data_IF_990001395945
#
_entry.id   IF_990001395945
#
_cell.length_a   1.000
_cell.length_b   1.000
_cell.length_c   1.000
_cell.angle_alpha   90.00
_cell.angle_beta   90.00
_cell.angle_gamma   90.00
#
_symmetry.space_group_name_H-M   'P 1'
#
loop_
_entity.id
_entity.type
_entity.pdbx_description
1 polymer ?
#
# COMPACT_ATOMS: atom_id res chain seq x y z
N UNK A 1 25.08 1.42 -5.47
CA UNK A 1 24.06 1.48 -6.57
C UNK A 1 22.80 2.38 -5.74
N UNK A 2 21.84 2.34 -6.88
CA UNK A 2 21.02 3.45 -5.92
C UNK A 2 19.66 2.20 -4.99
N UNK A 3 19.82 2.79 -4.28
CA UNK A 3 18.91 1.82 -3.17
C UNK A 3 17.14 2.96 -2.44
N UNK A 4 17.21 3.84 -3.22
CA UNK A 4 16.07 5.05 -2.79
C UNK A 4 15.66 5.76 -3.96
N UNK A 5 14.10 5.94 -4.65
CA UNK A 5 14.15 6.49 -5.84
C UNK A 5 13.05 7.64 -5.42
N UNK A 6 12.94 8.77 -5.26
CA UNK A 6 11.80 9.63 -5.24
C UNK A 6 11.62 10.07 -6.52
N UNK A 7 10.25 9.73 -7.00
CA UNK A 7 9.90 10.43 -7.93
C UNK A 7 8.16 11.39 -7.52
N UNK A 8 8.04 11.08 -6.34
CA UNK A 8 6.49 12.40 -6.08
C UNK A 8 6.57 13.52 -6.88
N UNK A 9 5.18 13.67 -7.30
CA UNK A 9 4.97 14.80 -7.87
C UNK A 9 5.59 14.71 -9.53
N UNK A 10 6.16 13.85 -9.86
CA UNK A 10 6.93 14.10 -11.72
C UNK A 10 6.00 13.45 -12.14
N UNK A 11 6.05 14.15 -13.77
CA UNK A 11 5.04 12.96 -14.91
C UNK A 11 5.61 11.55 -14.99
N UNK A 12 5.98 10.70 -14.29
CA UNK A 12 6.42 9.43 -14.24
C UNK A 12 4.51 8.94 -14.55
N UNK A 13 5.00 8.01 -16.10
CA UNK A 13 3.60 7.44 -16.14
C UNK A 13 3.82 5.98 -16.17
N UNK A 14 2.96 5.00 -15.88
CA UNK A 14 2.61 3.22 -15.57
C UNK A 14 3.99 3.15 -16.99
N UNK A 15 4.18 3.27 -17.85
CA UNK A 15 4.92 2.59 -19.08
C UNK A 15 6.09 3.20 -18.72
N UNK A 16 6.67 4.37 -18.13
CA UNK A 16 8.15 4.93 -17.99
C UNK A 16 8.66 3.68 -16.53
N UNK A 17 7.66 2.79 -15.42
CA UNK A 17 8.10 2.25 -14.62
C UNK A 17 9.24 1.04 -15.15
N UNK A 18 8.93 0.84 -16.42
CA UNK A 18 9.40 -0.22 -17.10
C UNK A 18 11.15 -0.32 -17.12
N UNK A 19 11.63 1.03 -17.15
CA UNK A 19 13.11 1.02 -16.96
C UNK A 19 13.25 1.40 -15.49
N UNK A 20 12.75 0.99 -14.43
CA UNK A 20 12.79 0.25 -12.79
C UNK A 20 13.83 -0.88 -12.90
N UNK A 21 12.74 -1.78 -13.91
CA UNK A 21 13.91 -3.10 -13.86
C UNK A 21 14.52 -3.78 -13.66
N UNK A 22 15.70 -2.78 -13.95
CA UNK A 22 17.44 -3.04 -13.90
C UNK A 22 17.74 -2.82 -12.72
N UNK A 23 17.21 -1.87 -11.55
CA UNK A 23 17.21 -1.18 -10.55
C UNK A 23 17.27 -2.28 -9.19
N UNK A 24 18.00 -3.68 -9.44
CA UNK A 24 17.53 -4.52 -8.62
C UNK A 24 17.77 -4.56 -7.04
N UNK A 25 18.46 -3.18 -6.53
CA UNK A 25 18.47 -2.91 -4.85
C UNK A 25 18.28 -1.85 -4.71
N UNK A 26 16.59 -1.62 -5.55
CA UNK A 26 16.13 -0.17 -4.96
C UNK A 26 15.12 -0.88 -3.73
N UNK A 27 15.08 -0.07 -2.59
CA UNK A 27 14.27 -0.86 -1.66
C UNK A 27 13.67 0.65 -1.09
N UNK A 28 12.96 1.83 -1.77
CA UNK A 28 12.08 2.26 -1.22
C UNK A 28 12.20 3.06 -2.87
N UNK A 29 10.91 3.21 -2.80
CA UNK A 29 10.15 4.18 -4.17
C UNK A 29 9.37 4.92 -3.71
N UNK A 30 9.55 5.90 -4.26
CA UNK A 30 8.36 7.15 -4.04
C UNK A 30 7.30 7.73 -5.13
N UNK A 31 6.39 7.38 -5.49
CA UNK A 31 5.09 7.69 -6.86
C UNK A 31 4.19 8.53 -6.15
N UNK A 32 4.55 9.30 -5.42
CA UNK A 32 3.32 10.06 -4.60
C UNK A 32 3.10 11.26 -5.49
N UNK A 33 1.42 11.18 -5.80
CA UNK A 33 1.49 12.16 -6.87
C UNK A 33 1.65 12.58 -8.43
N UNK A 34 2.04 10.92 -8.66
CA UNK A 34 2.13 10.79 -10.17
C UNK A 34 0.71 10.25 -10.87
N UNK A 35 1.07 10.00 -12.23
CA UNK A 35 -0.14 9.74 -12.80
C UNK A 35 0.21 8.05 -13.11
N UNK A 36 1.29 7.73 -12.30
CA UNK A 36 0.93 5.61 -12.28
C UNK A 36 -0.56 5.20 -12.08
N UNK A 37 -0.88 4.54 -12.71
CA UNK A 37 -1.99 3.51 -13.07
C UNK A 37 -1.45 2.22 -12.59
N UNK A 38 -2.82 1.51 -12.49
CA UNK A 38 -2.77 -0.18 -12.03
C UNK A 38 -2.19 -0.86 -13.22
N UNK A 39 -2.24 -0.84 -14.37
CA UNK A 39 -1.10 -1.27 -15.43
C UNK A 39 0.42 -0.74 -15.04
N UNK A 40 1.05 -0.04 -14.62
CA UNK A 40 2.04 0.41 -14.18
C UNK A 40 2.48 0.08 -13.25
N UNK A 41 1.76 -0.91 -12.40
CA UNK A 41 2.08 -1.37 -10.96
C UNK A 41 3.00 -2.61 -11.35
N UNK A 42 2.35 -3.16 -12.64
CA UNK A 42 3.10 -4.70 -13.14
C UNK A 42 5.01 -4.27 -12.94
N UNK A 43 5.17 -3.68 -13.43
CA UNK A 43 6.73 -3.31 -13.48
C UNK A 43 6.99 -3.36 -12.29
N UNK A 44 6.76 -3.02 -11.07
CA UNK A 44 7.13 -3.30 -9.48
C UNK A 44 7.84 -4.31 -9.22
N UNK A 45 7.33 -5.54 -10.12
CA UNK A 45 7.19 -6.68 -9.91
C UNK A 45 8.85 -7.55 -9.69
N UNK A 46 9.71 -6.67 -10.21
CA UNK A 46 10.76 -6.45 -11.17
C UNK A 46 12.00 -6.40 -9.83
N UNK A 47 11.21 -6.02 -8.91
CA UNK A 47 12.22 -5.24 -7.98
C UNK A 47 12.00 -6.17 -6.45
N UNK A 48 13.47 -7.15 -6.55
CA UNK A 48 12.82 -8.28 -5.32
C UNK A 48 13.60 -7.46 -4.42
N UNK A 49 13.80 -6.23 -3.76
CA UNK A 49 14.56 -5.79 -2.78
C UNK A 49 13.23 -4.53 -2.26
N UNK A 50 12.14 -4.62 -3.05
CA UNK A 50 11.44 -3.31 -2.32
C UNK A 50 10.68 -3.34 -1.54
N UNK A 51 11.29 -2.58 -0.41
CA UNK A 51 10.55 -2.97 0.93
C UNK A 51 9.76 -1.94 1.00
N UNK A 52 9.21 -0.27 0.70
CA UNK A 52 9.10 0.84 1.60
C UNK A 52 8.65 1.56 -0.64
N UNK A 53 7.42 1.82 -0.70
CA UNK A 53 6.12 2.20 -1.40
C UNK A 53 5.40 3.10 -0.99
N UNK A 54 5.32 4.30 -1.79
CA UNK A 54 4.43 5.14 -1.70
C UNK A 54 3.61 5.53 -2.73
N UNK A 55 2.43 4.82 -2.44
CA UNK A 55 1.26 4.99 -3.91
C UNK A 55 0.40 6.63 -3.36
N UNK A 56 0.51 7.21 -2.74
CA UNK A 56 -0.52 8.31 -2.20
C UNK A 56 -0.60 9.30 -3.42
N UNK A 57 -1.88 9.72 -3.58
CA UNK A 57 -2.63 10.18 -4.68
C UNK A 57 -2.54 10.25 -5.64
N UNK A 58 -2.32 8.79 -5.98
CA UNK A 58 -1.85 8.06 -7.82
C UNK A 58 -3.59 7.28 -7.67
N UNK A 59 -3.67 7.40 -9.43
CA UNK A 59 -5.10 7.09 -9.68
C UNK A 59 -4.88 5.61 -9.82
N UNK A 60 -4.92 5.13 -8.63
CA UNK A 60 -5.07 3.47 -8.68
C UNK A 60 -6.81 2.58 -8.15
N UNK A 61 -7.40 1.74 -8.53
CA UNK A 61 -8.06 1.01 -8.38
C UNK A 61 -7.97 -0.33 -7.50
N UNK A 62 -8.74 -1.21 -7.21
CA UNK A 62 -8.28 -2.13 -6.84
C UNK A 62 -7.94 -3.37 -7.31
N UNK A 63 -8.04 -3.64 -8.88
CA UNK A 63 -6.76 -3.97 -9.75
C UNK A 63 -5.19 -3.67 -9.20
N UNK A 64 -5.21 -2.61 -9.20
CA UNK A 64 -3.69 -2.04 -8.62
C UNK A 64 -3.08 -3.36 -7.23
N UNK A 65 -4.14 -3.34 -6.51
CA UNK A 65 -3.78 -3.48 -4.71
C UNK A 65 -3.73 -5.24 -5.39
N UNK A 66 -4.04 -5.81 -6.71
CA UNK A 66 -3.68 -7.62 -7.13
C UNK A 66 -1.90 -7.73 -7.38
N UNK A 67 -1.65 -6.45 -8.09
CA UNK A 67 -0.14 -6.35 -8.14
C UNK A 67 0.51 -6.30 -6.90
N UNK A 68 0.26 -5.17 -6.45
CA UNK A 68 0.80 -4.89 -4.62
C UNK A 68 1.08 -6.22 -3.77
N UNK A 69 -0.08 -6.92 -3.74
CA UNK A 69 -0.07 -8.44 -2.73
C UNK A 69 0.74 -9.19 -3.33
N UNK A 70 1.61 -9.23 -4.60
CA UNK A 70 2.40 -10.25 -4.73
C UNK A 70 3.93 -9.51 -4.70
N UNK A 71 4.19 -8.15 -4.08
CA UNK A 71 5.58 -7.77 -3.32
C UNK A 71 5.93 -8.02 -1.98
N UNK A 72 5.96 -9.43 -1.95
CA UNK A 72 5.64 -10.35 -0.54
C UNK A 72 7.43 -9.45 0.44
N UNK A 73 8.57 -8.52 0.03
CA UNK A 73 9.09 -7.91 0.67
C UNK A 73 8.55 -6.54 1.60
N UNK A 74 7.90 -6.46 1.14
CA UNK A 74 6.95 -4.87 1.71
C UNK A 74 7.00 -4.81 2.85
N UNK A 75 7.72 -4.02 3.49
CA UNK A 75 7.49 -3.75 4.94
C UNK A 75 6.49 -1.92 4.87
N UNK A 76 6.55 -1.40 4.45
CA UNK A 76 5.68 0.00 4.28
C UNK A 76 5.12 0.09 3.06
N UNK A 77 3.73 0.68 3.03
CA UNK A 77 3.36 0.85 2.42
C UNK A 77 2.04 1.75 2.39
N UNK A 78 2.08 2.95 1.77
CA UNK A 78 1.45 4.23 1.97
C UNK A 78 0.17 4.34 0.81
N UNK A 79 -0.24 4.21 1.02
CA UNK A 79 -2.50 4.36 0.29
C UNK A 79 -2.99 5.67 0.42
N UNK A 80 -2.71 6.82 0.81
CA UNK A 80 -3.76 7.83 1.05
C UNK A 80 -4.07 8.47 -0.01
N UNK A 81 -5.18 9.13 0.11
CA UNK A 81 -6.24 9.58 -0.90
C UNK A 81 -6.27 8.97 -2.12
N UNK A 82 -6.25 7.36 -2.44
CA UNK A 82 -6.56 6.89 -3.43
C UNK A 82 -8.02 6.00 -3.33
N UNK A 83 -8.79 6.13 -4.30
CA UNK A 83 -10.20 5.16 -4.64
C UNK A 83 -10.20 3.91 -4.80
N UNK A 84 -10.09 2.66 -3.55
CA UNK A 84 -9.98 1.06 -3.94
C UNK A 84 -11.36 1.43 -2.42
N UNK A 85 -12.04 -0.12 -2.72
CA UNK A 85 -12.72 -0.60 -2.17
C UNK A 85 -12.43 -1.06 -0.66
N UNK A 86 -13.41 -1.65 0.15
CA UNK A 86 -13.08 -3.12 1.33
C UNK A 86 -12.88 -3.65 0.88
N UNK A 87 -13.07 -4.35 -0.42
CA UNK A 87 -13.04 -5.59 -0.70
C UNK A 87 -11.63 -6.06 -1.86
N UNK A 88 -11.00 -4.46 -2.55
CA UNK A 88 -10.25 -4.35 -2.77
C UNK A 88 -8.87 -4.42 -2.01
N UNK A 89 -8.99 -4.63 -0.74
CA UNK A 89 -7.86 -4.62 0.48
C UNK A 89 -7.45 -5.60 0.44
N UNK A 90 -8.43 -6.80 -0.23
CA UNK A 90 -8.40 -8.97 0.31
C UNK A 90 -7.00 -9.43 -0.08
N UNK A 91 -6.07 -9.07 -0.98
CA UNK A 91 -5.15 -8.72 -1.82
C UNK A 91 -3.65 -8.89 -1.00
N UNK A 92 -3.68 -7.70 -0.30
CA UNK A 92 -2.87 -7.08 0.59
C UNK A 92 -2.33 -7.97 1.75
N UNK A 93 -3.47 -8.99 2.25
CA UNK A 93 -3.26 -9.96 3.33
C UNK A 93 -2.21 -10.91 2.70
N UNK A 94 -1.48 -11.10 1.96
CA UNK A 94 -0.73 -11.56 1.19
C UNK A 94 0.89 -11.16 1.97
N UNK A 95 0.82 -10.01 1.92
CA UNK A 95 2.14 -9.09 2.38
C UNK A 95 2.54 -9.43 4.02
N UNK A 96 3.22 -10.81 4.43
CA UNK A 96 2.86 -11.41 5.33
C UNK A 96 4.66 -10.65 6.22
N UNK A 97 5.47 -9.54 5.73
CA UNK A 97 6.13 -8.55 6.12
C UNK A 97 5.81 -6.80 6.15
N UNK A 98 4.35 -6.75 5.60
CA UNK A 98 3.98 -6.03 6.48
C UNK A 98 4.06 -5.04 7.36
N UNK A 99 4.31 -4.14 8.19
CA UNK A 99 4.54 -3.66 9.62
C UNK A 99 3.76 -2.07 8.93
N UNK A 100 3.97 -1.50 8.46
CA UNK A 100 3.36 -0.38 8.05
C UNK A 100 2.44 -0.09 7.49
N UNK A 101 0.84 -0.03 7.04
CA UNK A 101 0.08 0.44 6.26
C UNK A 101 -0.49 2.01 6.55
N UNK A 102 -0.62 2.53 5.30
CA UNK A 102 -1.52 3.76 5.54
C UNK A 102 -2.78 4.06 4.51
N UNK A 103 -3.91 4.44 5.08
CA UNK A 103 -5.08 4.00 4.42
C UNK A 103 -5.98 5.62 4.41
N UNK A 104 -5.16 6.66 4.86
CA UNK A 104 -5.93 7.85 4.99
C UNK A 104 -6.61 8.25 3.91
N UNK A 105 -7.95 9.23 4.20
CA UNK A 105 -8.42 9.81 3.29
C UNK A 105 -9.23 8.59 2.18
N UNK A 106 -8.97 7.14 2.28
CA UNK A 106 -9.71 6.52 1.79
C UNK A 106 -10.98 5.96 1.87
N UNK A 107 -12.24 5.95 0.98
CA UNK A 107 -13.62 5.77 1.38
C UNK A 107 -13.59 4.10 1.81
N UNK A 108 -13.38 3.44 2.97
CA UNK A 108 -13.45 2.35 2.97
C UNK A 108 -14.65 2.47 4.19
N UNK A 109 -14.72 1.45 4.91
CA UNK A 109 -15.88 0.92 6.12
C UNK A 109 -15.65 -0.15 6.51
N UNK A 110 -16.11 -0.50 7.63
CA UNK A 110 -15.86 -1.69 8.78
C UNK A 110 -15.69 -2.75 8.14
N UNK A 111 -16.25 -3.30 6.40
CA UNK A 111 -16.51 -4.40 5.78
C UNK A 111 -15.17 -4.24 5.53
N UNK A 112 -14.14 -3.78 5.33
CA UNK A 112 -12.37 -3.88 5.15
C UNK A 112 -11.86 -4.63 6.70
N UNK A 113 -12.42 -4.45 7.35
CA UNK A 113 -12.00 -5.09 9.22
C UNK A 113 -11.51 -6.46 8.56
N UNK A 114 -12.13 -7.77 8.14
CA UNK A 114 -11.19 -8.66 8.04
C UNK A 114 -10.29 -9.18 7.02
N UNK A 115 -10.29 -8.01 6.21
CA UNK A 115 -8.89 -7.90 5.24
C UNK A 115 -7.52 -7.28 6.01
N UNK A 116 -8.08 -6.43 6.99
CA UNK A 116 -7.02 -5.69 7.90
C UNK A 116 -6.43 -6.54 8.85
N UNK A 117 -7.24 -7.45 9.17
CA UNK A 117 -7.11 -7.88 10.42
C UNK A 117 -5.62 -9.21 10.33
N UNK A 118 -5.69 -10.18 8.89
CA UNK A 118 -5.05 -10.76 8.35
C UNK A 118 -3.96 -10.28 8.52
N UNK A 119 -3.26 -9.35 8.27
CA UNK A 119 -1.86 -8.51 8.65
C UNK A 119 -1.30 -8.31 9.77
N UNK A 120 -1.04 -9.61 10.74
CA UNK A 120 -1.09 -9.78 11.96
C UNK A 120 0.63 -9.30 12.09
N UNK A 121 1.62 -8.62 11.62
CA UNK A 121 2.92 -8.22 11.78
C UNK A 121 2.83 -6.60 11.60
N UNK A 122 1.36 -6.14 11.27
CA UNK A 122 1.22 -4.61 11.49
C UNK A 122 1.83 -4.17 12.90
N UNK A 123 2.72 -3.08 12.41
CA UNK A 123 3.53 -1.91 13.87
C UNK A 123 2.26 -0.79 13.82
N UNK A 124 2.02 0.25 13.23
CA UNK A 124 1.58 0.95 12.40
C UNK A 124 0.33 0.42 11.71
N UNK A 125 -0.79 1.14 11.82
CA UNK A 125 -2.13 1.46 10.89
C UNK A 125 -2.58 2.80 11.22
N UNK A 126 -2.47 3.65 9.83
CA UNK A 126 -3.40 4.78 9.89
C UNK A 126 -4.61 4.73 8.98
N UNK A 127 -5.70 4.76 9.12
CA UNK A 127 -7.10 4.78 9.45
C UNK A 127 -7.62 5.78 9.32
N UNK A 128 -7.28 7.34 9.22
CA UNK A 128 -7.48 8.43 10.06
C UNK A 128 -8.73 8.95 8.57
N UNK A 129 -9.83 9.11 8.66
CA UNK A 129 -10.34 9.94 7.45
C UNK A 129 -11.18 8.72 6.57
N UNK A 130 -11.03 7.68 6.70
CA UNK A 130 -12.07 6.57 6.17
C UNK A 130 -13.41 6.53 7.32
N UNK A 131 -14.06 5.60 6.67
CA UNK A 131 -15.46 5.25 7.22
C UNK A 131 -15.69 4.12 8.17
N UNK A 132 -14.58 3.60 8.24
CA UNK A 132 -14.26 2.78 10.11
C UNK A 132 -15.18 2.77 11.23
N UNK A 133 -16.00 2.46 11.87
CA UNK A 133 -16.42 2.72 12.68
C UNK A 133 -15.51 2.57 14.13
N UNK A 134 -16.42 3.24 15.17
CA UNK A 134 -15.73 2.81 16.43
C UNK A 134 -15.65 1.29 16.77
N UNK A 135 -16.99 0.81 16.25
CA UNK A 135 -17.04 -0.93 16.73
C UNK A 135 -15.86 -1.25 15.77
N UNK A 136 -16.12 -1.21 14.13
CA UNK A 136 -14.77 -1.61 13.55
C UNK A 136 -13.37 -1.34 14.07
N UNK A 137 -13.18 -0.08 14.66
CA UNK A 137 -11.74 0.05 15.43
C UNK A 137 -11.46 -0.70 16.47
N UNK A 138 -12.88 -1.20 17.15
CA UNK A 138 -12.66 -2.52 18.53
C UNK A 138 -12.11 -3.17 17.87
N UNK A 139 -12.67 -4.00 16.75
CA UNK A 139 -12.21 -5.42 16.51
C UNK A 139 -10.64 -4.74 15.46
N UNK A 140 -10.64 -4.52 15.22
CA UNK A 140 -8.90 -4.02 14.65
C UNK A 140 -7.95 -4.09 15.87
N UNK A 141 -8.38 -3.15 16.77
CA UNK A 141 -7.71 -3.04 18.31
C UNK A 141 -7.14 -4.48 18.60
N UNK A 142 -8.88 -5.31 18.59
CA UNK A 142 -8.41 -6.30 18.93
C UNK A 142 -7.75 -7.67 18.41
N UNK A 143 -7.93 -7.50 16.94
CA UNK A 143 -7.28 -8.60 15.89
C UNK A 143 -5.59 -7.82 15.78
N UNK A 144 -4.88 -6.72 15.86
CA UNK A 144 -4.14 -6.36 15.83
C UNK A 144 -3.29 -5.54 16.63
N UNK A 145 -3.23 -6.30 18.16
CA UNK A 145 -3.10 -5.64 19.45
C UNK A 145 -1.66 -5.27 19.55
N UNK A 146 -0.71 -5.50 18.70
CA UNK A 146 0.46 -4.96 18.83
C UNK A 146 0.71 -3.64 17.92
N UNK A 147 -0.41 -3.27 16.86
CA UNK A 147 0.20 -2.28 16.00
C UNK A 147 -0.75 -1.22 16.96
N UNK A 148 -0.07 -0.11 16.39
CA UNK A 148 -0.16 1.08 16.58
C UNK A 148 -1.32 1.53 15.46
N UNK A 149 -3.06 2.26 16.20
CA UNK A 149 -3.83 2.06 15.27
C UNK A 149 -4.40 3.48 15.18
N UNK A 150 -4.02 4.17 14.36
CA UNK A 150 -4.40 5.67 14.14
C UNK A 150 -5.83 5.87 13.52
N UNK A 151 -6.78 6.86 14.05
CA UNK A 151 -8.19 6.48 13.47
C UNK A 151 -8.97 7.95 13.33
#
# INVERSE_FOLDING_TARGET
KLRRLDLRRLAVSGPGLIHLKDMANLESLDLGGTPVSDEGLVHLKALPRLASLNLMATPLSDAGLATLGELGDLRTLILRDVKISDAGLSPLAALANLGRLELRGVPLTDACVPHLARLRQLKELDISGTGISAAGLAELKKALPRAKIVH
#
